data_IF_343783779005
#
_entry.id   IF_343783779005
#
_cell.length_a   1.000
_cell.length_b   1.000
_cell.length_c   1.000
_cell.angle_alpha   90.00
_cell.angle_beta   90.00
_cell.angle_gamma   90.00
#
_symmetry.space_group_name_H-M   'P 1'
#
loop_
_entity.id
_entity.type
_entity.pdbx_description
1 polymer ?
#
# COMPACT_ATOMS: atom_id res chain seq x y z
N UNK A 1 12.72 -15.91 12.41
CA UNK A 1 11.37 -15.66 12.24
C UNK A 1 11.00 -15.77 10.85
N UNK A 2 9.42 -15.92 10.66
CA UNK A 2 8.65 -15.75 9.06
C UNK A 2 8.41 -14.93 8.19
N UNK A 3 9.25 -14.79 7.45
CA UNK A 3 9.11 -13.42 6.19
C UNK A 3 7.38 -13.12 6.38
N UNK A 4 6.75 -11.65 6.36
CA UNK A 4 5.83 -11.29 6.65
C UNK A 4 5.08 -11.08 5.68
N UNK A 5 3.80 -11.71 4.83
CA UNK A 5 4.16 -11.68 3.24
C UNK A 5 3.73 -10.23 2.90
N UNK A 6 3.63 -9.29 3.81
CA UNK A 6 3.58 -7.81 3.73
C UNK A 6 4.77 -6.93 3.74
N UNK A 7 6.11 -7.39 3.93
CA UNK A 7 7.07 -7.38 3.61
C UNK A 7 8.03 -7.36 2.64
N UNK A 8 7.36 -6.78 1.40
CA UNK A 8 7.39 -6.48 -0.01
C UNK A 8 8.82 -5.84 0.11
N UNK A 9 9.97 -6.34 -1.11
CA UNK A 9 11.19 -5.36 -1.38
C UNK A 9 10.57 -4.22 -1.89
N UNK A 10 11.41 -3.10 -1.65
CA UNK A 10 10.71 -1.87 -2.64
C UNK A 10 11.09 -1.56 -3.72
N UNK A 11 11.91 -2.30 -4.62
CA UNK A 11 12.63 -2.62 -6.05
C UNK A 11 11.25 -3.21 -6.91
N UNK A 12 10.52 -4.40 -6.04
CA UNK A 12 9.47 -5.22 -6.62
C UNK A 12 8.37 -3.84 -6.42
N UNK A 13 8.06 -2.99 -5.84
CA UNK A 13 6.55 -2.02 -4.97
C UNK A 13 7.17 -1.16 -6.86
N UNK A 14 8.07 -0.65 -6.38
CA UNK A 14 8.44 0.47 -8.13
C UNK A 14 8.66 -0.81 -9.60
N UNK A 15 8.76 -1.53 -9.48
CA UNK A 15 8.72 -2.54 -10.91
C UNK A 15 7.03 -2.70 -10.93
N UNK A 16 6.42 -3.02 -9.76
CA UNK A 16 5.10 -2.86 -10.05
C UNK A 16 3.83 -1.90 -10.46
N UNK A 17 4.35 -0.85 -9.40
CA UNK A 17 3.43 0.05 -8.74
C UNK A 17 4.10 1.42 -9.38
N UNK A 18 5.57 1.70 -9.89
CA UNK A 18 5.70 2.64 -10.41
C UNK A 18 6.12 3.89 -9.40
N UNK A 19 6.00 3.28 -8.28
CA UNK A 19 6.49 4.08 -7.19
C UNK A 19 7.21 3.60 -6.04
N UNK A 20 7.57 3.90 -5.10
CA UNK A 20 8.37 3.18 -3.64
C UNK A 20 7.50 3.12 -2.87
N UNK A 21 7.58 2.00 -2.19
CA UNK A 21 6.94 2.41 -0.26
C UNK A 21 6.90 3.48 0.07
N UNK A 22 7.74 4.22 0.56
CA UNK A 22 7.76 5.77 0.83
C UNK A 22 6.93 6.55 -0.15
N UNK A 23 6.73 6.93 -1.13
CA UNK A 23 5.84 7.71 -1.78
C UNK A 23 4.66 7.03 -1.67
N UNK A 24 4.31 5.87 -1.49
CA UNK A 24 2.81 4.95 -1.03
C UNK A 24 2.50 5.52 -0.23
N UNK A 25 3.15 5.26 1.08
CA UNK A 25 2.88 5.86 2.55
C UNK A 25 2.43 7.29 2.24
N UNK A 26 3.09 8.23 1.85
CA UNK A 26 2.74 9.65 1.95
C UNK A 26 1.19 9.99 0.79
N UNK A 27 1.25 9.09 -0.05
CA UNK A 27 0.56 8.94 -0.87
C UNK A 27 -1.39 8.48 -0.04
N UNK A 28 -1.00 7.48 0.99
CA UNK A 28 -2.09 6.75 1.85
C UNK A 28 -2.64 7.62 2.90
N UNK A 29 -1.32 8.53 3.58
CA UNK A 29 -1.40 9.68 4.86
C UNK A 29 -2.11 10.41 4.01
N UNK A 30 -1.78 10.96 3.20
CA UNK A 30 -2.67 12.05 2.50
C UNK A 30 -4.27 11.78 2.40
N UNK A 31 -4.30 10.70 2.02
CA UNK A 31 -5.91 9.85 1.33
C UNK A 31 -6.78 9.87 2.88
N UNK A 32 -5.68 9.70 4.15
CA UNK A 32 -6.06 9.34 5.34
C UNK A 32 -6.85 7.63 5.52
N UNK A 33 -6.17 6.92 4.83
CA UNK A 33 -5.82 5.39 5.02
C UNK A 33 -6.14 4.85 6.18
N UNK A 34 -5.83 5.47 7.12
CA UNK A 34 -5.35 5.32 8.49
C UNK A 34 -7.15 4.79 8.91
N UNK A 35 -7.80 6.03 8.94
CA UNK A 35 -9.02 6.08 9.21
C UNK A 35 -9.95 4.90 8.28
N UNK A 36 -9.71 4.79 7.27
CA UNK A 36 -10.76 4.30 5.67
C UNK A 36 -10.43 2.31 6.36
N UNK A 37 -11.47 2.26 5.32
CA UNK A 37 -11.84 0.61 5.49
C UNK A 37 -10.75 0.40 4.50
N UNK A 38 -10.28 -0.82 4.58
CA UNK A 38 -9.21 -1.03 3.79
C UNK A 38 -9.22 -1.49 2.34
N UNK A 39 -10.76 -1.81 1.88
CA UNK A 39 -11.38 -2.21 0.54
C UNK A 39 -11.49 -0.27 0.19
N UNK A 40 -11.74 0.29 0.45
CA UNK A 40 -12.02 1.90 0.06
C UNK A 40 -10.59 2.53 -0.39
N UNK A 41 -9.21 2.07 0.66
CA UNK A 41 -7.98 2.50 0.08
C UNK A 41 -7.54 1.79 -0.80
N UNK A 42 -8.01 0.20 -1.20
CA UNK A 42 -7.85 -0.39 -2.13
C UNK A 42 -8.37 0.08 -3.37
N UNK A 43 -9.44 0.62 -3.64
CA UNK A 43 -10.12 1.20 -4.38
C UNK A 43 -9.90 2.56 -5.13
N UNK A 44 -9.03 3.36 -4.10
CA UNK A 44 -8.31 4.48 -4.43
C UNK A 44 -7.62 4.16 -5.35
N UNK A 45 -6.63 3.40 -4.99
CA UNK A 45 -5.06 2.74 -5.18
C UNK A 45 -5.23 2.08 -6.78
N UNK A 46 -6.35 1.33 -7.33
CA UNK A 46 -6.76 0.85 -8.16
C UNK A 46 -7.43 2.39 -9.16
N UNK A 47 -8.16 2.66 -8.60
CA UNK A 47 -8.84 3.75 -9.88
C UNK A 47 -8.04 5.28 -10.03
N UNK A 48 -7.31 6.21 -9.15
CA UNK A 48 -6.63 6.98 -9.17
C UNK A 48 -5.34 6.45 -9.19
N UNK A 49 -4.65 5.58 -9.14
CA UNK A 49 -3.34 5.07 -9.22
C UNK A 49 -2.72 3.98 -10.19
N UNK A 50 -3.99 3.37 -10.81
CA UNK A 50 -3.81 2.28 -11.91
C UNK A 50 -3.15 0.97 -11.00
N UNK A 51 -3.03 0.64 -9.79
CA UNK A 51 -2.29 0.13 -8.92
C UNK A 51 -3.07 -1.30 -8.86
N UNK A 52 -2.31 -2.57 -9.48
CA UNK A 52 -2.79 -3.90 -9.70
C UNK A 52 -3.38 -4.15 -8.39
N UNK A 53 -4.70 -4.30 -8.11
CA UNK A 53 -5.56 -4.81 -7.06
C UNK A 53 -5.06 -5.89 -5.88
N UNK A 54 -3.89 -6.58 -6.47
CA UNK A 54 -2.90 -7.97 -5.18
C UNK A 54 -2.15 -6.38 -4.75
N UNK A 55 -1.45 -5.66 -5.70
CA UNK A 55 -0.35 -4.96 -4.71
C UNK A 55 -1.09 -3.70 -4.07
N UNK A 56 -1.94 -3.26 -4.51
CA UNK A 56 -3.32 -2.40 -3.43
C UNK A 56 -3.75 -2.67 -2.20
N UNK A 57 -3.60 -4.22 -1.58
CA UNK A 57 -4.14 -5.02 -0.88
C UNK A 57 -2.53 -4.77 -0.13
N UNK A 58 -1.56 -5.59 -0.55
CA UNK A 58 -0.45 -5.25 0.02
C UNK A 58 0.08 -4.11 0.75
N UNK A 59 0.08 -3.13 0.26
CA UNK A 59 0.54 -1.39 0.06
C UNK A 59 -0.35 -1.49 1.30
N UNK A 60 -1.71 -1.53 1.29
CA UNK A 60 -2.99 -0.73 2.32
C UNK A 60 -2.48 -1.90 3.19
N UNK A 61 -2.43 -3.08 3.63
CA UNK A 61 -1.78 -3.73 4.73
C UNK A 61 -0.71 -3.55 5.18
N UNK A 62 0.32 -3.28 4.46
CA UNK A 62 2.19 -2.47 5.04
C UNK A 62 1.69 -1.34 5.97
N UNK A 63 0.47 -0.44 5.13
CA UNK A 63 0.98 0.73 5.80
C UNK A 63 0.09 0.86 6.86
N UNK A 64 -1.10 -0.11 7.45
CA UNK A 64 -1.99 -0.11 8.47
C UNK A 64 -1.21 -1.28 9.34
N UNK A 65 -0.43 -1.95 9.16
CA UNK A 65 0.71 -2.57 9.44
C UNK A 65 1.84 -1.89 10.61
N UNK A 66 2.40 -0.49 9.77
CA UNK A 66 3.16 0.27 10.26
C UNK A 66 2.45 1.57 11.19
N UNK A 67 1.42 1.95 11.14
CA UNK A 67 0.59 3.10 11.55
C UNK A 67 -0.48 2.48 12.86
N UNK A 68 -0.32 0.92 13.06
CA UNK A 68 -0.63 0.10 14.00
C UNK A 68 -0.34 -0.27 14.74
N UNK A 69 1.21 -0.35 15.00
CA UNK A 69 2.42 -0.83 15.87
C UNK A 69 3.08 -0.12 16.98
#
# INVERSE_FOLDING_TARGET
MKPEYWDVDDAKVIEKTGRGLADWREILDLFGAAEKKSNETVAFLQREHGVPRYWARTLTTNYLKRIGS
#
